data_IF_303827034217
#
_entry.id   IF_303827034217
#
_cell.length_a   1.000
_cell.length_b   1.000
_cell.length_c   1.000
_cell.angle_alpha   90.00
_cell.angle_beta   90.00
_cell.angle_gamma   90.00
#
_symmetry.space_group_name_H-M   'P 1'
#
loop_
_entity.id
_entity.type
_entity.pdbx_description
1 polymer ?
#
# COMPACT_ATOMS: atom_id res chain seq x y z
N UNK A 1 9.20 -18.08 -8.48
CA UNK A 1 8.10 -18.63 -9.47
C UNK A 1 7.20 -17.09 -9.73
N UNK A 2 6.89 -16.05 -8.54
CA UNK A 2 6.41 -14.93 -8.89
C UNK A 2 7.02 -13.96 -10.42
N UNK A 3 8.49 -14.06 -9.78
CA UNK A 3 9.91 -13.22 -10.91
C UNK A 3 9.45 -14.39 -12.65
N UNK A 4 8.73 -15.35 -12.43
CA UNK A 4 8.60 -15.93 -13.42
C UNK A 4 7.80 -15.38 -14.06
N UNK A 5 6.44 -14.91 -13.27
CA UNK A 5 4.92 -14.61 -13.96
C UNK A 5 5.26 -13.48 -14.36
N UNK A 6 6.02 -12.38 -13.71
CA UNK A 6 5.82 -10.94 -13.75
C UNK A 6 6.97 -11.07 -15.16
N UNK A 7 7.63 -11.88 -15.37
CA UNK A 7 9.00 -11.84 -16.21
C UNK A 7 8.08 -11.80 -17.80
N UNK A 8 7.57 -13.04 -17.66
CA UNK A 8 6.84 -13.65 -18.71
C UNK A 8 5.28 -12.25 -18.69
N UNK A 9 4.99 -11.50 -18.06
CA UNK A 9 3.99 -10.61 -18.05
C UNK A 9 4.10 -9.55 -17.61
N UNK A 10 5.74 -8.69 -18.23
CA UNK A 10 5.66 -7.20 -17.83
C UNK A 10 5.26 -6.71 -17.62
N UNK A 11 3.66 -5.99 -18.12
CA UNK A 11 2.41 -5.67 -18.33
C UNK A 11 1.58 -5.77 -17.13
N UNK A 12 1.99 -6.65 -16.39
CA UNK A 12 0.76 -6.78 -14.99
C UNK A 12 1.36 -5.81 -14.14
N UNK A 13 2.29 -4.95 -13.45
CA UNK A 13 2.74 -4.33 -12.30
C UNK A 13 2.15 -2.57 -13.02
N UNK A 14 2.57 -2.51 -14.06
CA UNK A 14 2.13 -0.61 -14.86
C UNK A 14 0.50 -1.38 -14.88
N UNK A 15 -0.29 -2.15 -15.46
CA UNK A 15 -1.56 -2.22 -15.42
C UNK A 15 -2.46 -2.02 -14.24
N UNK A 16 -1.43 -2.66 -13.46
CA UNK A 16 -2.13 -2.76 -11.76
C UNK A 16 -2.29 -1.62 -10.96
N UNK A 17 -0.61 -0.64 -11.34
CA UNK A 17 -0.66 0.40 -10.88
C UNK A 17 -1.69 1.29 -11.93
N UNK A 18 -2.43 1.64 -12.87
CA UNK A 18 -2.89 2.21 -14.10
C UNK A 18 -3.86 2.11 -13.55
N UNK A 19 -4.90 0.95 -13.13
CA UNK A 19 -6.00 0.67 -12.62
C UNK A 19 -6.09 1.47 -10.86
N UNK A 20 -4.96 1.18 -9.93
CA UNK A 20 -5.06 1.70 -8.97
C UNK A 20 -5.18 3.52 -8.94
N UNK A 21 -4.36 4.18 -9.82
CA UNK A 21 -4.63 5.55 -10.35
C UNK A 21 -5.56 5.64 -10.57
N UNK A 22 -6.78 4.99 -11.59
CA UNK A 22 -8.00 5.53 -12.03
C UNK A 22 -9.52 5.33 -11.10
N UNK A 23 -8.89 3.95 -10.73
CA UNK A 23 -10.47 3.21 -9.70
C UNK A 23 -9.64 3.54 -8.17
N UNK A 24 -8.70 3.85 -8.08
CA UNK A 24 -8.37 3.73 -6.09
C UNK A 24 -8.99 4.94 -5.71
N UNK A 25 -8.90 6.12 -6.07
CA UNK A 25 -9.46 7.32 -5.75
C UNK A 25 -11.36 7.27 -6.08
N UNK A 26 -11.79 7.15 -6.72
CA UNK A 26 -13.11 6.79 -7.02
C UNK A 26 -13.29 5.76 -6.17
N UNK A 27 -12.44 4.76 -5.86
CA UNK A 27 -13.12 3.90 -4.37
C UNK A 27 -12.99 4.37 -2.79
N UNK A 28 -12.07 5.30 -2.68
CA UNK A 28 -11.66 5.94 -2.01
C UNK A 28 -12.44 6.88 -1.78
N UNK A 29 -13.27 7.74 -2.86
CA UNK A 29 -14.66 8.73 -2.52
C UNK A 29 -15.65 7.80 -2.05
N UNK A 30 -15.29 6.54 -2.47
CA UNK A 30 -17.04 6.23 -2.06
C UNK A 30 -17.07 5.53 -0.26
N UNK A 31 -15.62 5.22 -0.18
CA UNK A 31 -15.93 4.77 1.74
C UNK A 31 -15.49 6.00 2.45
N UNK A 32 -15.07 7.55 1.82
CA UNK A 32 -14.48 8.07 2.90
C UNK A 32 -15.57 8.27 3.83
N UNK A 33 -16.55 8.58 3.94
CA UNK A 33 -17.41 8.38 5.52
C UNK A 33 -17.71 7.34 5.72
N UNK A 34 -17.33 6.46 5.53
CA UNK A 34 -17.44 4.76 6.08
C UNK A 34 -16.00 4.51 6.19
N UNK A 35 -15.62 4.49 7.87
CA UNK A 35 -14.38 4.42 8.84
C UNK A 35 -13.90 3.04 8.74
N UNK A 36 -15.05 2.34 8.88
CA UNK A 36 -15.03 0.98 9.23
C UNK A 36 -14.81 0.31 7.50
N UNK A 37 -14.87 0.86 6.74
CA UNK A 37 -14.83 -0.18 5.19
C UNK A 37 -13.43 0.43 4.96
N UNK A 38 -13.38 1.77 5.31
CA UNK A 38 -12.14 2.30 4.60
C UNK A 38 -10.70 1.23 5.02
N UNK A 39 -11.17 1.13 7.34
CA UNK A 39 -10.22 0.27 7.45
C UNK A 39 -9.87 -1.08 7.02
N UNK A 40 -11.35 -1.82 6.74
CA UNK A 40 -11.47 -2.96 6.21
C UNK A 40 -10.47 -3.20 4.79
N UNK A 41 -10.62 -2.09 4.29
CA UNK A 41 -10.02 -2.39 2.78
C UNK A 41 -8.57 -1.94 2.61
N UNK A 42 -8.37 -1.06 3.70
CA UNK A 42 -6.79 -1.01 4.72
C UNK A 42 -5.96 -2.03 4.70
N UNK A 43 -6.64 -3.25 5.65
CA UNK A 43 -6.41 -4.41 6.07
C UNK A 43 -6.22 -5.42 5.14
N UNK A 44 -7.34 -5.45 4.03
CA UNK A 44 -7.39 -6.00 2.84
C UNK A 44 -6.12 -6.31 1.98
N UNK A 45 -5.78 -4.81 1.29
CA UNK A 45 -4.50 -4.45 0.92
C UNK A 45 -3.03 -4.23 1.23
N UNK A 46 -3.28 -4.60 2.75
CA UNK A 46 -2.21 -5.25 3.53
C UNK A 46 -1.54 -6.64 3.53
N UNK A 47 -2.71 -7.35 3.05
CA UNK A 47 -2.47 -9.08 3.29
C UNK A 47 -1.52 -9.50 1.83
N UNK A 48 -1.72 -8.67 0.94
CA UNK A 48 -0.44 -9.61 -0.41
C UNK A 48 0.88 -8.42 0.28
N UNK A 49 0.95 -7.40 0.66
CA UNK A 49 2.10 -6.93 1.54
C UNK A 49 2.75 -8.22 2.47
N UNK A 50 2.24 -8.43 3.46
CA UNK A 50 2.52 -9.39 4.58
C UNK A 50 2.99 -10.90 3.85
N UNK A 51 1.90 -11.18 3.08
CA UNK A 51 2.11 -12.58 2.33
C UNK A 51 3.52 -12.17 1.14
N UNK A 52 3.38 -11.29 0.73
CA UNK A 52 4.62 -11.54 -0.58
C UNK A 52 5.82 -11.41 -0.03
N UNK A 53 5.90 -10.59 0.82
CA UNK A 53 7.33 -10.58 1.69
C UNK A 53 7.84 -11.15 2.61
N UNK A 54 7.01 -12.13 3.45
CA UNK A 54 7.39 -13.19 4.32
C UNK A 54 6.93 -14.18 4.17
N UNK A 55 6.44 -14.71 3.27
CA UNK A 55 6.53 -16.41 2.87
C UNK A 55 7.89 -16.37 2.14
N UNK A 56 7.77 -17.92 2.66
CA UNK A 56 9.61 -18.10 2.32
C UNK A 56 9.86 -18.54 1.32
N UNK A 57 10.76 -18.66 0.69
CA UNK A 57 11.13 -18.88 -0.45
C UNK A 57 12.49 -19.75 -0.39
N UNK A 58 12.93 -20.76 -1.39
CA UNK A 58 13.70 -21.64 -1.62
C UNK A 58 15.09 -21.01 -2.21
N UNK A 59 15.39 -19.93 -2.24
CA UNK A 59 16.45 -19.00 -2.83
C UNK A 59 17.22 -19.38 -1.29
N UNK A 60 18.70 -19.16 -1.79
CA UNK A 60 19.86 -18.97 -0.68
C UNK A 60 19.67 -16.88 -0.56
N UNK A 61 19.55 -16.93 0.43
CA UNK A 61 19.62 -15.94 1.08
C UNK A 61 20.96 -15.51 1.14
N UNK A 62 21.71 -14.02 0.50
CA UNK A 62 22.64 -13.66 0.88
C UNK A 62 22.87 -13.21 1.96
N UNK A 63 23.82 -13.48 2.99
CA UNK A 63 23.82 -12.98 4.61
C UNK A 63 24.15 -11.47 4.46
N UNK A 64 24.05 -10.49 3.56
CA UNK A 64 24.67 -9.30 3.70
C UNK A 64 22.78 -8.40 2.94
N UNK A 65 22.60 -7.31 3.29
CA UNK A 65 21.60 -6.47 2.54
C UNK A 65 22.27 -5.67 1.07
N UNK A 66 21.88 -6.17 0.01
CA UNK A 66 22.23 -5.28 -0.73
C UNK A 66 21.96 -4.03 -0.52
N UNK A 67 22.68 -2.60 -0.99
CA UNK A 67 22.75 -1.25 -0.98
C UNK A 67 22.82 -0.86 -2.39
N UNK A 68 21.77 -0.57 -2.96
CA UNK A 68 21.71 -0.62 -4.20
C UNK A 68 20.59 1.03 -4.26
N UNK A 69 20.79 1.88 -5.04
CA UNK A 69 19.28 2.93 -5.72
C UNK A 69 19.34 2.92 -6.78
N UNK A 70 18.21 2.64 -7.26
CA UNK A 70 17.88 2.65 -8.20
C UNK A 70 16.63 2.68 -8.81
N UNK A 71 15.99 3.68 -9.47
CA UNK A 71 14.92 3.93 -9.57
C UNK A 71 13.95 2.41 -10.59
N UNK A 72 12.52 2.33 -10.01
CA UNK A 72 12.11 1.68 -10.85
C UNK A 72 11.74 2.08 -12.30
N UNK A 73 11.68 1.24 -12.84
CA UNK A 73 11.17 1.21 -14.54
C UNK A 73 10.23 0.08 -15.02
N UNK A 74 9.57 0.78 -16.24
CA UNK A 74 8.82 -0.40 -16.73
C UNK A 74 9.72 -1.33 -17.07
N UNK A 75 10.94 -1.66 -17.54
CA UNK A 75 11.59 -2.99 -17.73
C UNK A 75 12.07 -3.72 -16.67
N UNK A 76 12.00 -3.19 -15.31
CA UNK A 76 12.43 -3.83 -14.25
C UNK A 76 11.27 -4.22 -12.94
N UNK A 77 10.17 -4.99 -13.31
CA UNK A 77 9.28 -5.41 -13.30
C UNK A 77 8.84 -5.72 -11.83
N UNK A 78 10.13 -5.90 -11.18
CA UNK A 78 10.22 -6.51 -9.63
C UNK A 78 10.49 -4.95 -8.62
N UNK A 79 11.00 -4.18 -9.44
CA UNK A 79 11.19 -3.02 -8.66
C UNK A 79 9.56 -1.88 -8.35
N UNK A 80 8.87 -2.50 -10.03
CA UNK A 80 7.37 -1.85 -10.24
C UNK A 80 6.57 -2.70 -9.57
N UNK A 81 6.43 -3.97 -9.15
CA UNK A 81 5.62 -4.43 -8.25
C UNK A 81 5.67 -4.22 -6.89
N UNK A 82 6.87 -4.02 -6.26
CA UNK A 82 6.96 -3.02 -4.79
C UNK A 82 6.18 -1.96 -4.87
N UNK A 83 6.66 -1.25 -5.68
CA UNK A 83 5.75 0.44 -6.05
C UNK A 83 3.99 -0.23 -5.48
N UNK A 84 3.46 -1.37 -6.35
CA UNK A 84 1.97 -1.35 -6.43
C UNK A 84 1.91 -1.72 -4.99
N UNK A 85 2.41 -2.68 -4.04
CA UNK A 85 2.02 -3.40 -3.24
C UNK A 85 1.53 -2.25 -2.17
N UNK A 86 2.17 -1.24 -2.05
CA UNK A 86 1.90 0.13 -1.10
C UNK A 86 0.98 1.33 -1.71
N UNK A 87 0.56 1.53 -2.63
CA UNK A 87 -0.18 2.32 -3.07
C UNK A 87 -1.71 2.12 -2.52
N UNK A 88 -2.48 0.58 -2.87
CA UNK A 88 -3.60 0.21 -2.01
C UNK A 88 -4.05 0.74 -0.66
N UNK A 89 -3.11 -0.62 0.08
CA UNK A 89 -3.04 0.17 1.55
C UNK A 89 -3.11 1.37 1.85
N UNK A 90 -2.11 2.18 1.37
CA UNK A 90 -1.83 3.36 1.94
C UNK A 90 -2.47 4.41 1.29
N UNK A 91 -3.36 4.38 0.41
CA UNK A 91 -4.59 4.92 -0.29
C UNK A 91 -5.74 5.11 1.13
N UNK A 92 -5.85 4.15 0.96
CA UNK A 92 -7.21 3.45 2.02
C UNK A 92 -7.01 3.82 3.70
N UNK A 93 -5.62 4.02 3.94
CA UNK A 93 -4.86 4.02 5.18
C UNK A 93 -5.25 5.67 5.24
N UNK A 94 -5.17 6.63 4.38
CA UNK A 94 -5.02 8.07 4.49
C UNK A 94 -6.55 8.73 4.41
N UNK A 95 -7.36 7.28 3.53
CA UNK A 95 -8.85 7.53 3.84
C UNK A 95 -9.26 7.35 5.07
N UNK A 96 -9.28 6.51 5.68
CA UNK A 96 -9.46 6.08 6.97
C UNK A 96 -8.76 7.07 8.34
N UNK A 97 -8.00 7.53 8.16
CA UNK A 97 -6.88 8.42 9.39
C UNK A 97 -7.40 9.66 8.65
N UNK A 98 -7.07 9.86 8.03
CA UNK A 98 -7.30 11.48 7.05
C UNK A 98 -5.68 12.21 7.79
N UNK A 99 -4.94 11.65 8.30
CA UNK A 99 -3.33 12.03 7.99
C UNK A 99 -2.34 11.61 7.31
N UNK A 100 -2.25 11.95 5.99
CA UNK A 100 -1.53 11.95 5.20
C UNK A 100 0.25 11.58 6.07
N UNK A 101 0.46 12.75 6.12
CA UNK A 101 2.08 12.36 6.59
C UNK A 101 2.53 11.19 8.06
N UNK A 102 1.12 11.62 8.60
CA UNK A 102 1.68 9.90 9.69
C UNK A 102 1.61 8.56 8.99
N UNK A 103 0.87 8.72 7.89
CA UNK A 103 0.32 7.09 7.26
C UNK A 103 1.76 7.34 6.10
N UNK A 104 2.43 8.19 5.88
CA UNK A 104 3.30 8.25 4.68
C UNK A 104 5.00 7.70 5.58
N UNK A 105 4.96 8.25 6.84
CA UNK A 105 6.13 7.75 8.43
C UNK A 105 5.56 6.09 8.37
N UNK A 106 4.66 5.88 8.63
CA UNK A 106 4.44 4.85 9.19
C UNK A 106 4.66 3.43 8.14
N UNK A 107 3.85 3.67 6.55
CA UNK A 107 3.91 2.91 5.75
C UNK A 107 5.73 2.66 5.43
N UNK A 108 6.30 3.53 5.24
CA UNK A 108 7.66 3.44 4.69
C UNK A 108 8.68 2.97 5.99
N UNK A 109 8.11 3.02 7.19
CA UNK A 109 8.66 2.79 8.34
C UNK A 109 8.15 1.27 8.72
N UNK A 110 7.08 0.59 8.26
CA UNK A 110 6.72 -0.48 7.89
C UNK A 110 7.81 -1.42 7.07
N UNK A 111 7.86 -0.98 5.48
CA UNK A 111 8.90 -1.52 4.59
C UNK A 111 9.86 -1.61 5.19
N UNK A 112 10.64 -0.72 6.14
CA UNK A 112 12.18 -0.43 6.53
C UNK A 112 12.00 -1.60 7.41
N UNK A 113 11.37 -2.34 8.47
CA UNK A 113 10.47 -2.87 8.97
C UNK A 113 10.84 -4.47 8.73
N UNK A 114 10.04 -4.69 7.58
CA UNK A 114 10.08 -5.75 7.10
C UNK A 114 11.33 -6.07 6.26
N UNK A 115 11.97 -4.91 5.99
CA UNK A 115 13.42 -5.68 5.38
C UNK A 115 14.50 -6.11 6.01
N UNK A 116 14.14 -5.11 7.53
CA UNK A 116 15.10 -5.50 9.26
C UNK A 116 14.77 -7.08 9.25
N UNK A 117 13.22 -7.36 9.36
CA UNK A 117 12.86 -8.56 9.40
C UNK A 117 13.71 -9.55 8.75
N UNK A 118 13.40 -9.58 7.43
CA UNK A 118 14.34 -10.59 6.49
C UNK A 118 15.79 -10.05 6.24
N UNK A 119 16.51 -9.12 6.79
CA UNK A 119 17.96 -9.51 7.38
C UNK A 119 18.14 -10.44 8.43
N UNK A 120 17.23 -10.16 9.07
CA UNK A 120 17.66 -10.82 10.77
C UNK A 120 16.86 -12.61 10.59
N UNK A 121 16.16 -13.01 9.66
CA UNK A 121 15.45 -13.91 9.39
C UNK A 121 16.29 -14.58 7.88
N UNK A 122 17.14 -15.29 8.25
CA UNK A 122 17.92 -15.56 6.63
C UNK A 122 16.46 -16.68 6.03
N UNK A 123 16.10 -17.75 7.00
CA UNK A 123 15.09 -18.52 6.88
C UNK A 123 13.48 -18.24 5.81
N UNK A 124 13.37 -16.79 5.61
CA UNK A 124 12.78 -16.25 4.62
C UNK A 124 12.92 -16.38 2.97
N UNK A 125 14.74 -16.52 2.77
CA UNK A 125 15.13 -16.52 1.94
C UNK A 125 14.86 -15.81 1.29
N UNK A 126 15.06 -14.05 1.61
CA UNK A 126 14.99 -13.31 1.10
C UNK A 126 16.32 -12.03 1.76
N UNK A 127 16.71 -11.83 0.91
CA UNK A 127 17.99 -10.57 0.92
C UNK A 127 17.38 -9.07 1.34
N UNK A 128 17.72 -8.52 2.46
CA UNK A 128 17.11 -7.08 2.50
C UNK A 128 17.96 -6.09 1.55
N UNK A 129 17.13 -4.95 0.43
CA UNK A 129 17.45 -4.40 -0.16
C UNK A 129 16.80 -2.80 0.18
N UNK A 130 18.17 -1.99 0.08
CA UNK A 130 17.32 -0.82 -0.19
C UNK A 130 16.74 0.07 -1.71
N UNK A 131 16.40 -1.15 -2.29
CA UNK A 131 15.91 -0.88 -3.38
C UNK A 131 14.44 -1.51 -3.24
N UNK A 132 14.50 -2.02 -2.44
CA UNK A 132 12.85 -2.87 -2.52
C UNK A 132 12.34 -1.84 -1.31
N UNK A 133 12.97 -1.19 -0.03
CA UNK A 133 12.62 0.29 0.62
C UNK A 133 12.41 1.23 -0.19
N UNK A 134 13.24 1.81 -0.95
CA UNK A 134 13.04 2.98 -2.31
C UNK A 134 11.80 2.78 -3.07
N UNK A 135 11.98 1.62 -3.61
CA UNK A 135 10.56 1.21 -4.43
C UNK A 135 9.23 1.12 -3.38
N UNK A 136 8.84 0.43 -2.41
CA UNK A 136 7.68 0.44 -1.62
C UNK A 136 7.50 1.96 -1.14
N UNK A 137 8.11 2.88 -0.46
CA UNK A 137 8.52 4.42 -0.48
C UNK A 137 7.99 5.13 -1.69
N UNK A 138 8.15 4.86 -2.71
CA UNK A 138 7.37 5.44 -3.80
C UNK A 138 6.14 4.98 -3.88
N UNK A 139 5.85 3.99 -3.94
CA UNK A 139 4.34 3.43 -3.73
C UNK A 139 3.42 3.91 -2.48
N UNK A 140 4.56 4.05 -1.49
CA UNK A 140 3.87 4.81 -0.21
C UNK A 140 3.28 6.70 -0.98
N UNK A 141 4.42 7.09 -1.45
CA UNK A 141 3.90 8.82 -1.56
C UNK A 141 2.84 8.66 -2.71
N UNK A 142 2.98 7.67 -3.55
CA UNK A 142 1.65 7.51 -5.11
C UNK A 142 0.27 7.34 -3.83
N UNK A 143 0.68 6.50 -2.79
CA UNK A 143 -0.66 5.88 -2.30
C UNK A 143 -1.35 7.10 -1.62
N UNK A 144 -0.75 8.12 -0.85
CA UNK A 144 -0.81 9.32 -0.68
C UNK A 144 -1.54 9.88 -1.13
N UNK A 145 -1.23 10.20 -2.17
CA UNK A 145 -1.35 11.49 -3.34
C UNK A 145 -2.82 11.04 -3.60
N UNK A 146 -2.99 9.49 -4.26
CA UNK A 146 -4.34 9.08 -4.52
C UNK A 146 -5.45 8.95 -3.18
N UNK A 147 -4.80 9.06 -2.28
CA UNK A 147 -5.91 9.07 -0.90
C UNK A 147 -6.02 10.34 -0.85
N UNK A 148 -5.10 11.54 -0.72
CA UNK A 148 -5.58 12.92 -1.01
C UNK A 148 -6.54 13.24 -1.60
N UNK A 149 -6.45 12.94 -3.18
CA UNK A 149 -7.31 13.01 -4.52
C UNK A 149 -8.79 12.32 -4.03
N UNK A 150 -8.60 11.05 -3.26
CA UNK A 150 -9.78 10.40 -2.85
C UNK A 150 -10.39 11.08 -2.10
N UNK A 151 -10.09 12.34 -0.99
CA UNK A 151 -10.70 12.79 -0.11
C UNK A 151 -11.26 13.88 -0.26
N UNK A 152 -10.60 14.88 -1.18
CA UNK A 152 -10.77 16.16 -2.34
C UNK A 152 -12.00 15.41 -2.95
N UNK A 153 -12.27 14.56 -3.87
CA UNK A 153 -13.60 14.06 -4.65
C UNK A 153 -14.41 14.12 -3.74
N UNK A 154 -14.21 13.73 -2.37
CA UNK A 154 -15.52 13.22 -1.55
C UNK A 154 -16.21 14.53 -0.57
N UNK A 155 -15.77 15.73 -1.02
CA UNK A 155 -15.75 16.85 -0.20
C UNK A 155 -16.37 17.11 1.24
N UNK A 156 -16.78 17.99 1.63
CA UNK A 156 -17.33 18.28 2.75
C UNK A 156 -18.48 17.74 3.65
N UNK A 157 -19.61 17.26 1.67
CA UNK A 157 -20.52 16.49 2.04
C UNK A 157 -20.45 15.12 2.80
N UNK A 158 -19.25 14.07 3.46
CA UNK A 158 -18.93 12.77 3.74
C UNK A 158 -18.91 13.30 5.85
N UNK A 159 -19.76 14.89 6.21
CA UNK A 159 -19.34 14.91 7.58
C UNK A 159 -20.91 15.21 7.58
N UNK A 160 -21.69 15.79 7.09
CA UNK A 160 -23.15 15.94 7.76
C UNK A 160 -24.07 14.60 7.83
N UNK A 161 -23.28 13.56 6.67
CA UNK A 161 -24.31 12.35 6.74
C UNK A 161 -23.92 11.63 8.16
N UNK A 162 -23.20 11.68 8.92
CA UNK A 162 -23.37 11.02 10.50
C UNK A 162 -23.86 11.71 11.11
N UNK A 163 -23.49 13.06 10.88
CA UNK A 163 -24.74 13.87 11.87
C UNK A 163 -26.60 13.66 11.67
N UNK A 164 -26.97 13.23 10.83
CA UNK A 164 -28.28 13.27 10.63
C UNK A 164 -28.81 11.37 11.45
N UNK A 165 -28.68 11.67 12.58
CA UNK A 165 -29.14 10.08 13.33
C UNK A 165 -30.23 10.92 14.17
N UNK A 166 -31.70 10.99 13.93
CA UNK A 166 -32.33 11.27 14.74
C UNK A 166 -32.85 10.63 16.03
N UNK A 167 -31.74 11.38 17.10
CA UNK A 167 -32.10 10.61 18.58
C UNK A 167 -33.75 11.06 18.30
N UNK A 168 -34.48 9.65 18.18
CA UNK A 168 -36.09 9.86 18.59
C UNK A 168 -36.16 10.13 20.14
N UNK A 169 -36.57 11.52 20.29
CA UNK A 169 -36.99 12.00 21.95
C UNK A 169 -37.78 11.05 22.21
N UNK A 170 -38.00 9.75 23.12
CA UNK A 170 -38.98 9.58 23.59
C UNK A 170 -38.81 9.82 25.05
N UNK A 171 -39.65 11.25 25.32
CA UNK A 171 -40.71 11.58 26.56
C UNK A 171 -41.68 11.03 26.59
N UNK A 172 -41.84 9.48 27.77
CA UNK A 172 -42.94 9.69 28.49
C UNK A 172 -43.00 8.90 29.41
#
# INVERSE_FOLDING_TARGET
>A
MITTILVEHPWLSPTALALLVVLGPLVGRLVAGRPAAAWLLTGLATVPVVVLTMLPTDRRAFERCEVAWTLPTVGRVELAANVVLFVAPVLFAVVATRRPLVVAGAASALSAAIETVQALVPAIGRSCSTNDWLSNTIGVVVGVVLGVVALRLAGPVGRERLTIRPRSLTRS
#
